data_IF_910093899831
#
_entry.id   IF_910093899831
#
_cell.length_a   1.000
_cell.length_b   1.000
_cell.length_c   1.000
_cell.angle_alpha   90.00
_cell.angle_beta   90.00
_cell.angle_gamma   90.00
#
_symmetry.space_group_name_H-M   'P 1'
#
loop_
_entity.id
_entity.type
_entity.pdbx_description
1 polymer ?
#
# COMPACT_ATOMS: atom_id res chain seq x y z
N UNK A 1 -8.19 27.24 -9.27
CA UNK A 1 -7.56 26.56 -10.40
C UNK A 1 -5.74 26.33 -9.54
N UNK A 2 -5.89 25.24 -9.68
CA UNK A 2 -4.25 24.94 -8.95
C UNK A 2 -3.26 25.48 -9.75
N UNK A 3 -2.57 26.56 -9.10
CA UNK A 3 -1.36 26.94 -9.84
C UNK A 3 -0.05 25.58 -9.94
N UNK A 4 -0.04 25.18 -9.29
CA UNK A 4 1.06 24.09 -10.00
C UNK A 4 0.35 22.96 -10.73
N UNK A 5 -0.64 22.10 -11.13
CA UNK A 5 -1.04 21.66 -12.06
C UNK A 5 -1.30 22.42 -13.66
N UNK A 6 -1.08 23.58 -13.49
CA UNK A 6 -0.95 24.90 -14.59
C UNK A 6 0.27 25.06 -15.06
N UNK A 7 1.33 25.36 -14.19
CA UNK A 7 3.14 24.89 -14.24
C UNK A 7 3.27 23.68 -15.15
N UNK A 8 2.72 22.15 -14.27
CA UNK A 8 2.63 21.32 -15.14
C UNK A 8 2.14 20.78 -16.38
N UNK A 9 1.07 21.19 -16.57
CA UNK A 9 0.68 21.22 -18.24
C UNK A 9 1.36 22.57 -19.35
N UNK A 10 1.82 23.40 -18.51
CA UNK A 10 2.78 24.59 -19.20
C UNK A 10 3.58 23.62 -19.98
N UNK A 11 4.15 23.38 -19.04
CA UNK A 11 6.07 22.62 -18.71
C UNK A 11 5.18 20.97 -19.86
N UNK A 12 4.20 20.55 -20.42
CA UNK A 12 4.15 20.11 -21.02
C UNK A 12 3.92 18.31 -20.06
N UNK A 13 3.99 18.31 -19.20
CA UNK A 13 3.78 17.26 -18.10
C UNK A 13 5.21 17.16 -17.26
N UNK A 14 4.57 16.25 -16.08
CA UNK A 14 5.87 16.15 -14.81
C UNK A 14 6.80 15.96 -15.15
N UNK A 15 7.21 15.04 -16.06
CA UNK A 15 8.56 14.48 -16.37
C UNK A 15 9.47 15.97 -17.20
N UNK A 16 8.48 16.85 -17.88
CA UNK A 16 9.38 18.20 -17.80
C UNK A 16 9.56 19.56 -17.23
N UNK A 17 9.04 19.51 -16.14
CA UNK A 17 8.81 19.89 -14.70
C UNK A 17 10.13 20.75 -14.13
N UNK A 18 11.31 19.51 -13.97
CA UNK A 18 12.75 19.13 -13.73
C UNK A 18 13.11 18.56 -14.07
N UNK A 19 14.23 18.83 -14.43
CA UNK A 19 15.58 17.82 -15.26
C UNK A 19 15.83 16.78 -13.75
N UNK A 20 15.22 17.41 -12.39
CA UNK A 20 15.73 15.94 -11.42
C UNK A 20 14.78 14.93 -11.11
N UNK A 21 14.83 13.65 -11.80
CA UNK A 21 13.84 12.96 -11.92
C UNK A 21 13.06 12.61 -9.98
N UNK A 22 13.72 12.49 -9.05
CA UNK A 22 13.82 12.27 -7.66
C UNK A 22 12.74 13.90 -7.21
N UNK A 23 12.45 15.20 -7.59
CA UNK A 23 11.71 16.08 -7.53
C UNK A 23 10.47 16.05 -7.93
N UNK A 24 10.28 14.90 -9.32
CA UNK A 24 9.01 15.20 -10.49
C UNK A 24 8.34 13.84 -9.49
N UNK A 25 9.38 13.06 -8.91
CA UNK A 25 8.40 11.58 -8.24
C UNK A 25 7.90 12.37 -6.76
N UNK A 26 8.60 13.25 -6.34
CA UNK A 26 8.37 13.49 -4.94
C UNK A 26 6.50 14.24 -5.23
N UNK A 27 6.62 15.44 -6.00
CA UNK A 27 5.68 15.95 -6.89
C UNK A 27 4.40 15.26 -6.93
N UNK A 28 4.77 14.10 -7.61
CA UNK A 28 3.78 12.91 -7.59
C UNK A 28 3.10 12.30 -7.16
N UNK A 29 3.99 12.05 -5.92
CA UNK A 29 4.02 11.19 -4.51
C UNK A 29 3.03 12.17 -3.46
N UNK A 30 2.89 13.64 -3.45
CA UNK A 30 2.44 14.55 -3.38
C UNK A 30 0.77 13.96 -3.79
N UNK A 31 0.87 14.42 -4.94
CA UNK A 31 -0.68 14.02 -5.46
C UNK A 31 -1.35 12.99 -5.11
N UNK A 32 -0.44 11.79 -5.51
CA UNK A 32 -0.74 10.24 -4.73
C UNK A 32 -1.94 10.65 -3.42
N UNK A 33 -0.52 11.00 -2.38
CA UNK A 33 -0.93 11.30 -1.08
C UNK A 33 -2.58 12.05 -0.96
N UNK A 34 -2.59 13.06 -1.68
CA UNK A 34 -3.70 14.04 -1.56
C UNK A 34 -5.21 12.87 -2.04
N UNK A 35 -4.75 12.70 -3.27
CA UNK A 35 -5.92 11.56 -3.44
C UNK A 35 -6.09 10.54 -2.74
N UNK A 36 -5.13 10.09 -1.96
CA UNK A 36 -5.87 8.86 -0.77
C UNK A 36 -6.65 9.51 -0.08
N UNK A 37 -6.03 10.54 0.36
CA UNK A 37 -6.44 11.28 2.07
C UNK A 37 -8.16 12.07 1.54
N UNK A 38 -8.58 12.40 0.02
CA UNK A 38 -9.45 13.06 -0.04
C UNK A 38 -10.58 12.36 -1.24
N UNK A 39 -9.91 10.88 -1.14
CA UNK A 39 -10.79 9.82 -2.00
C UNK A 39 -10.81 10.39 -3.22
N UNK A 40 -10.25 11.31 -4.12
CA UNK A 40 -10.14 11.29 -5.22
C UNK A 40 -8.74 11.29 -6.26
N UNK A 41 -9.05 11.40 -7.55
CA UNK A 41 -8.34 11.06 -8.71
C UNK A 41 -7.38 11.84 -8.57
N UNK A 42 -5.87 11.07 -8.72
CA UNK A 42 -4.57 11.96 -8.83
C UNK A 42 -4.57 12.88 -10.44
N UNK A 43 -4.12 13.42 -9.75
CA UNK A 43 -4.63 14.62 -11.23
C UNK A 43 -3.12 14.61 -12.27
N UNK A 44 -2.12 13.99 -11.85
CA UNK A 44 -0.83 13.26 -12.60
C UNK A 44 -0.99 11.71 -13.07
N UNK A 45 -2.34 11.34 -12.62
CA UNK A 45 -1.96 9.47 -12.93
C UNK A 45 -1.66 9.32 -13.96
N UNK A 46 -1.18 9.81 -15.46
CA UNK A 46 -1.20 9.14 -16.71
C UNK A 46 0.34 9.99 -16.99
N UNK A 47 1.17 9.94 -15.61
CA UNK A 47 2.51 11.13 -16.06
C UNK A 47 3.20 10.56 -15.08
N UNK A 48 3.24 9.21 -14.73
CA UNK A 48 3.87 8.41 -14.09
C UNK A 48 5.71 8.88 -14.45
N UNK A 49 6.60 9.09 -13.60
CA UNK A 49 7.81 9.64 -13.40
C UNK A 49 8.31 8.16 -14.53
N UNK A 50 9.57 7.72 -15.33
CA UNK A 50 10.01 6.51 -15.43
C UNK A 50 10.70 6.20 -14.46
N UNK A 51 11.21 4.79 -14.09
CA UNK A 51 12.49 4.71 -13.31
C UNK A 51 14.13 5.06 -14.14
N UNK A 52 14.50 5.82 -13.20
CA UNK A 52 16.00 6.31 -13.27
C UNK A 52 16.56 4.62 -13.94
N UNK A 53 17.16 4.54 -15.34
CA UNK A 53 17.55 3.47 -16.08
C UNK A 53 19.08 2.91 -15.30
N UNK A 54 19.98 3.88 -13.81
CA UNK A 54 20.72 3.97 -14.13
C UNK A 54 20.94 2.66 -12.76
N UNK A 55 20.38 1.94 -12.29
CA UNK A 55 20.53 1.64 -10.89
C UNK A 55 21.05 0.13 -11.12
N UNK A 56 21.55 -0.63 -11.03
CA UNK A 56 21.80 -2.05 -11.16
C UNK A 56 22.72 -2.59 -10.05
N UNK A 57 22.21 -2.07 -8.95
CA UNK A 57 23.45 -3.04 -8.25
C UNK A 57 22.74 -2.64 -6.26
N UNK A 58 21.63 -2.30 -6.16
CA UNK A 58 21.10 -2.34 -4.29
C UNK A 58 20.36 -3.01 -4.11
N UNK A 59 21.07 -3.94 -3.80
CA UNK A 59 20.09 -5.05 -2.72
C UNK A 59 18.68 -5.64 -2.78
N UNK A 60 18.36 -7.00 -3.29
CA UNK A 60 17.58 -7.77 -2.77
C UNK A 60 15.98 -7.11 -2.58
N UNK A 61 15.67 -5.47 -2.53
CA UNK A 61 13.81 -4.94 -2.50
C UNK A 61 13.13 -5.75 -3.27
N UNK A 62 11.85 -6.64 -2.89
CA UNK A 62 11.34 -6.60 -2.94
C UNK A 62 9.72 -5.91 -3.29
N UNK A 63 9.94 -4.93 -4.68
CA UNK A 63 8.66 -4.37 -4.20
C UNK A 63 7.25 -4.48 -4.58
N UNK A 64 6.70 -6.06 -4.59
CA UNK A 64 5.35 -6.82 -4.44
C UNK A 64 5.13 -6.30 -3.66
N UNK A 65 3.35 -5.85 -3.65
CA UNK A 65 2.14 -5.30 -2.93
C UNK A 65 1.40 -5.69 -3.54
N UNK A 66 0.28 -6.70 -2.41
CA UNK A 66 -0.57 -7.25 -2.34
C UNK A 66 -1.52 -6.62 -3.49
N UNK A 67 -1.53 -5.29 -3.54
CA UNK A 67 -2.58 -4.47 -4.34
C UNK A 67 -1.98 -4.79 -6.03
N UNK A 68 -0.85 -4.66 -6.41
CA UNK A 68 0.03 -4.73 -7.30
C UNK A 68 0.66 -6.02 -8.00
N UNK A 69 0.95 -6.62 -8.36
CA UNK A 69 2.21 -7.62 -9.35
C UNK A 69 2.03 -7.01 -11.39
N UNK A 70 2.71 -6.72 -11.73
CA UNK A 70 3.18 -6.48 -13.18
C UNK A 70 3.65 -7.81 -13.44
N UNK A 71 4.15 -8.68 -12.74
CA UNK A 71 4.09 -10.12 -12.96
C UNK A 71 2.48 -11.12 -12.91
N UNK A 72 1.57 -11.96 -13.91
CA UNK A 72 0.67 -12.64 -13.60
C UNK A 72 0.81 -13.44 -12.64
N UNK A 73 2.33 -13.70 -11.80
CA UNK A 73 2.55 -14.36 -10.56
C UNK A 73 3.10 -13.04 -9.49
N UNK A 74 2.18 -12.90 -8.86
CA UNK A 74 2.58 -11.96 -7.55
C UNK A 74 3.76 -13.49 -7.20
N UNK A 75 4.76 -12.37 -6.86
CA UNK A 75 5.66 -13.36 -7.26
C UNK A 75 5.87 -14.83 -6.45
N UNK A 76 6.02 -15.87 -7.39
CA UNK A 76 5.99 -17.02 -7.42
C UNK A 76 7.27 -17.02 -6.10
N UNK A 77 6.95 -16.40 -4.96
CA UNK A 77 8.15 -15.79 -4.49
C UNK A 77 9.31 -16.92 -3.42
N UNK A 78 10.52 -16.39 -3.71
CA UNK A 78 11.48 -16.36 -2.14
C UNK A 78 10.70 -16.28 -0.63
N UNK A 79 9.50 -16.42 -0.90
CA UNK A 79 8.40 -16.36 0.46
C UNK A 79 8.39 -17.79 0.77
N UNK A 80 8.37 -18.88 -0.52
CA UNK A 80 8.50 -20.21 -0.31
C UNK A 80 10.46 -21.04 0.09
N UNK A 81 11.05 -19.92 0.00
CA UNK A 81 12.37 -20.14 0.25
C UNK A 81 12.11 -20.03 2.53
N UNK A 82 12.94 -21.07 2.69
CA UNK A 82 13.33 -21.37 4.14
C UNK A 82 13.74 -19.74 4.49
N UNK A 83 14.12 -18.98 3.94
CA UNK A 83 14.99 -18.26 4.51
C UNK A 83 13.97 -16.53 4.63
N UNK A 84 12.52 -16.95 4.48
CA UNK A 84 11.76 -15.91 4.16
C UNK A 84 11.31 -15.34 5.90
N UNK A 85 11.57 -14.10 6.35
CA UNK A 85 11.20 -13.46 7.36
C UNK A 85 9.40 -13.92 7.94
N UNK A 86 8.77 -13.59 7.27
CA UNK A 86 7.23 -14.02 6.59
C UNK A 86 6.88 -15.65 7.17
N UNK A 87 6.28 -16.00 8.16
CA UNK A 87 5.74 -16.82 8.57
C UNK A 87 4.66 -17.69 7.47
N UNK A 88 4.27 -19.08 7.62
CA UNK A 88 3.25 -19.54 6.45
C UNK A 88 2.26 -18.84 6.69
N UNK A 89 1.70 -18.44 7.99
CA UNK A 89 0.28 -17.68 7.95
C UNK A 89 0.40 -16.31 7.97
N UNK A 90 1.38 -15.34 7.95
CA UNK A 90 1.34 -14.53 7.29
C UNK A 90 1.82 -14.52 5.72
N UNK A 91 1.98 -15.31 5.19
CA UNK A 91 2.19 -15.64 3.63
C UNK A 91 0.72 -15.74 3.01
N UNK A 92 -0.08 -16.68 3.60
CA UNK A 92 -1.38 -16.89 3.44
C UNK A 92 -1.75 -15.68 3.29
N UNK A 93 -2.30 -15.00 3.93
CA UNK A 93 -2.92 -13.65 4.26
C UNK A 93 -2.90 -12.90 3.49
N UNK A 94 -1.08 -12.71 2.90
CA UNK A 94 -0.66 -11.66 1.99
C UNK A 94 -1.31 -12.55 0.72
N UNK A 95 -0.95 -13.32 0.19
CA UNK A 95 -1.85 -14.35 -0.77
C UNK A 95 -3.62 -13.76 -0.97
N UNK A 96 -4.03 -14.28 0.40
CA UNK A 96 -6.13 -13.58 0.29
C UNK A 96 -5.59 -12.10 0.12
N UNK A 97 -4.66 -11.56 0.66
CA UNK A 97 -5.21 -9.78 0.00
C UNK A 97 -5.20 -9.64 -1.27
N UNK A 98 -4.01 -10.54 -1.93
CA UNK A 98 -3.66 -10.00 -3.67
C UNK A 98 -4.79 -10.44 -4.07
N UNK A 99 -5.21 -11.77 -4.09
CA UNK A 99 -6.32 -12.68 -4.29
C UNK A 99 -8.06 -11.65 -4.26
N UNK A 100 -8.28 -11.12 -3.20
CA UNK A 100 -9.09 -10.27 -2.90
C UNK A 100 -9.02 -9.19 -3.90
N UNK A 101 -8.15 -8.34 -4.31
CA UNK A 101 -8.02 -7.39 -5.00
C UNK A 101 -8.21 -7.58 -6.68
N UNK A 102 -7.37 -8.74 -6.98
CA UNK A 102 -7.80 -9.40 -7.99
C UNK A 102 -8.81 -9.80 -8.63
N UNK A 103 -9.57 -10.59 -7.93
CA UNK A 103 -11.19 -10.80 -7.87
C UNK A 103 -11.93 -9.64 -7.92
N UNK A 104 -11.69 -8.73 -7.06
CA UNK A 104 -12.90 -7.48 -7.43
C UNK A 104 -12.55 -7.27 -8.78
N UNK A 105 -11.76 -7.08 -9.77
CA UNK A 105 -11.39 -6.43 -11.34
C UNK A 105 -12.57 -7.25 -11.65
N UNK A 106 -13.14 -8.85 -11.29
CA UNK A 106 -14.07 -9.13 -12.15
C UNK A 106 -15.09 -9.61 -11.26
N UNK A 107 -16.18 -8.55 -11.68
CA UNK A 107 -17.48 -8.66 -11.23
C UNK A 107 -17.93 -9.40 -9.92
N UNK A 108 -17.99 -9.03 -8.56
CA UNK A 108 -17.90 -9.70 -7.01
C UNK A 108 -19.46 -10.29 -7.22
N UNK A 109 -19.07 -11.84 -7.21
CA UNK A 109 -19.85 -12.69 -6.00
C UNK A 109 -19.59 -12.98 -5.08
N UNK A 110 -21.09 -12.63 -4.40
CA UNK A 110 -20.91 -12.45 -2.84
C UNK A 110 -20.55 -13.71 -2.45
N UNK A 111 -20.04 -14.61 -2.81
CA UNK A 111 -19.83 -15.84 -2.20
C UNK A 111 -18.40 -16.29 -1.60
N UNK A 112 -17.46 -15.27 -1.44
CA UNK A 112 -15.87 -15.77 -1.28
C UNK A 112 -15.20 -14.89 -0.37
N UNK A 113 -15.56 -14.59 0.75
CA UNK A 113 -14.91 -13.82 2.16
C UNK A 113 -14.63 -15.37 2.42
N UNK A 114 -13.34 -15.73 3.00
CA UNK A 114 -13.00 -17.21 4.01
C UNK A 114 -13.44 -16.76 5.30
N UNK A 115 -14.19 -17.48 6.15
CA UNK A 115 -14.10 -17.24 7.31
C UNK A 115 -13.02 -17.22 8.40
N UNK A 116 -12.63 -16.91 9.25
CA UNK A 116 -11.79 -15.79 10.25
C UNK A 116 -11.52 -17.44 10.76
N UNK A 117 -10.60 -18.01 10.42
CA UNK A 117 -9.88 -18.84 11.27
C UNK A 117 -8.69 -18.36 12.02
N UNK A 118 -8.73 -17.96 12.66
CA UNK A 118 -8.17 -17.57 14.31
C UNK A 118 -7.34 -19.02 14.87
N UNK A 119 -6.18 -19.38 13.76
CA UNK A 119 -5.14 -20.43 14.22
C UNK A 119 -4.30 -19.76 15.53
N UNK A 120 -4.89 -20.22 16.86
CA UNK A 120 -3.80 -19.76 17.96
C UNK A 120 -2.68 -21.00 17.64
N UNK A 121 -1.71 -20.30 18.18
CA UNK A 121 -0.11 -20.85 17.69
C UNK A 121 0.75 -20.68 16.82
N UNK A 122 1.25 -19.38 17.40
CA UNK A 122 2.87 -19.18 16.93
C UNK A 122 4.20 -18.67 17.81
N UNK A 123 5.24 -19.24 17.80
CA UNK A 123 6.60 -18.98 18.70
C UNK A 123 6.68 -18.12 18.41
N UNK A 124 7.53 -17.61 19.79
CA UNK A 124 7.85 -15.85 20.07
C UNK A 124 8.37 -15.21 18.58
N UNK A 125 9.22 -15.55 17.86
CA UNK A 125 10.03 -15.08 17.08
C UNK A 125 9.50 -14.13 15.88
N UNK A 126 8.54 -14.39 15.78
CA UNK A 126 7.52 -13.08 14.47
C UNK A 126 6.38 -12.93 14.78
N UNK A 127 6.17 -12.43 16.20
CA UNK A 127 5.07 -12.11 16.14
C UNK A 127 4.70 -10.50 16.00
N UNK A 128 5.41 -9.42 15.98
CA UNK A 128 4.92 -8.60 15.43
C UNK A 128 4.89 -8.08 13.75
N UNK A 129 5.77 -9.04 12.84
CA UNK A 129 5.31 -9.09 11.43
C UNK A 129 4.23 -9.48 11.57
N UNK A 130 3.89 -11.09 12.13
CA UNK A 130 2.07 -11.44 11.84
C UNK A 130 0.94 -10.32 12.22
N UNK A 131 1.34 -10.06 13.09
CA UNK A 131 0.38 -9.21 14.26
C UNK A 131 -0.53 -7.68 13.14
N UNK A 132 0.85 -7.20 12.42
CA UNK A 132 0.98 -5.78 11.58
C UNK A 132 -0.04 -6.39 10.44
N UNK A 133 0.70 -7.25 9.71
CA UNK A 133 -0.49 -7.41 8.39
C UNK A 133 -1.62 -8.42 8.84
N UNK A 134 -1.55 -9.12 10.00
CA UNK A 134 -3.11 -9.36 10.03
C UNK A 134 -4.09 -8.51 10.36
N UNK A 135 -3.69 -7.17 11.27
CA UNK A 135 -4.68 -6.01 11.04
C UNK A 135 -4.74 -5.46 10.17
N UNK A 136 -3.66 -4.61 9.36
CA UNK A 136 -4.18 -4.44 7.97
C UNK A 136 -4.75 -5.21 6.92
N UNK A 137 -4.98 -6.53 7.19
CA UNK A 137 -5.78 -7.78 6.43
C UNK A 137 -7.30 -7.46 7.21
N UNK A 138 -7.32 -7.69 8.68
CA UNK A 138 -8.75 -7.14 8.96
C UNK A 138 -9.72 -6.14 8.58
N UNK A 139 -8.88 -5.03 8.30
CA UNK A 139 -9.66 -3.80 8.15
C UNK A 139 -9.57 -3.92 6.49
N UNK A 140 -8.88 -4.59 5.48
CA UNK A 140 -9.13 -4.70 4.21
C UNK A 140 -9.69 -5.46 3.70
N UNK A 141 -10.08 -6.97 4.48
CA UNK A 141 -11.12 -7.44 4.24
C UNK A 141 -12.83 -6.83 4.59
N UNK A 142 -13.05 -5.98 5.53
CA UNK A 142 -14.03 -5.04 5.54
C UNK A 142 -14.28 -4.26 4.76
N UNK A 143 -13.54 -3.58 3.92
CA UNK A 143 -13.67 -2.99 2.53
C UNK A 143 -14.30 -3.89 1.72
N UNK A 144 -14.20 -4.58 1.47
CA UNK A 144 -14.96 -5.92 0.60
C UNK A 144 -16.62 -6.35 1.08
N UNK A 145 -16.93 -5.96 2.43
CA UNK A 145 -17.65 -6.47 3.03
C UNK A 145 -18.53 -5.10 3.39
N UNK A 146 -18.24 -4.20 2.08
CA UNK A 146 -19.15 -2.51 2.13
C UNK A 146 -18.80 -1.34 3.53
N UNK A 147 -17.94 -2.09 4.51
CA UNK A 147 -17.75 -1.23 5.53
C UNK A 147 -16.14 -0.16 5.06
N UNK A 148 -16.95 1.43 5.15
CA UNK A 148 -15.57 2.13 5.09
C UNK A 148 -14.45 1.97 5.87
N UNK A 149 -13.37 2.54 5.23
CA UNK A 149 -12.06 2.55 5.87
C UNK A 149 -11.51 3.21 7.21
N UNK A 150 -12.65 4.27 7.32
CA UNK A 150 -12.85 4.90 8.33
C UNK A 150 -13.61 5.12 9.22
N UNK A 151 -14.74 3.67 9.36
CA UNK A 151 -15.49 3.28 10.39
C UNK A 151 -14.72 2.84 12.02
N UNK A 152 -15.84 3.41 13.00
CA UNK A 152 -14.74 3.11 13.88
C UNK A 152 -14.09 1.77 14.85
N UNK A 153 -15.14 0.62 13.96
CA UNK A 153 -14.58 -1.03 13.88
C UNK A 153 -12.77 -0.88 13.68
N UNK A 154 -12.44 -0.30 13.07
CA UNK A 154 -10.84 -0.40 12.24
C UNK A 154 -10.26 -0.06 13.13
N UNK A 155 -9.93 1.22 14.44
CA UNK A 155 -9.59 1.91 15.08
C UNK A 155 -8.48 1.09 16.12
N UNK A 156 -9.10 -0.17 16.34
CA UNK A 156 -8.36 -1.55 17.48
C UNK A 156 -7.13 -1.21 16.39
N UNK A 157 -7.36 -2.03 15.18
CA UNK A 157 -6.26 -2.82 14.11
C UNK A 157 -5.87 -1.29 13.96
N UNK A 158 -6.03 -0.75 13.59
CA UNK A 158 -5.22 0.78 13.30
C UNK A 158 -3.66 0.96 14.30
N UNK A 159 -4.10 0.77 15.68
CA UNK A 159 -3.52 1.01 16.51
C UNK A 159 -2.17 -0.12 16.97
N UNK A 160 -2.76 -1.37 16.34
CA UNK A 160 -1.79 -2.32 16.02
C UNK A 160 -0.72 -2.16 14.81
N UNK A 161 -1.23 -1.52 14.13
CA UNK A 161 -0.54 -0.96 13.18
C UNK A 161 0.52 -0.34 13.40
N UNK A 162 0.07 1.13 14.30
CA UNK A 162 0.94 2.19 15.00
C UNK A 162 2.33 1.17 16.07
N UNK A 163 1.39 0.52 16.49
CA UNK A 163 2.66 -0.33 17.85
C UNK A 163 3.27 -1.12 16.92
N UNK A 164 2.89 -1.84 16.10
CA UNK A 164 4.01 -3.00 15.48
C UNK A 164 4.87 -1.91 14.56
N UNK A 165 4.58 -0.71 14.22
CA UNK A 165 5.61 0.11 13.31
C UNK A 165 6.65 0.58 14.04
N UNK A 166 6.25 0.97 15.20
CA UNK A 166 7.28 1.29 16.03
C UNK A 166 8.44 0.44 16.56
N UNK A 167 8.39 -1.06 16.27
CA UNK A 167 9.05 -2.15 16.27
C UNK A 167 10.07 -2.18 15.41
N UNK A 168 11.52 -1.62 15.64
CA UNK A 168 12.51 -1.69 14.83
C UNK A 168 12.91 -2.79 14.70
N UNK A 169 12.51 -4.02 15.52
CA UNK A 169 13.13 -5.22 15.30
C UNK A 169 12.83 -5.79 13.76
N UNK A 170 11.80 -5.00 12.79
CA UNK A 170 11.24 -5.53 11.96
C UNK A 170 11.83 -4.35 10.57
N UNK A 171 12.40 -3.27 10.62
CA UNK A 171 12.70 -2.71 10.22
C UNK A 171 13.54 -3.35 8.65
N UNK A 172 14.52 -3.87 9.20
CA UNK A 172 15.11 -4.72 7.90
C UNK A 172 14.32 -5.32 7.02
N UNK A 173 12.91 -6.29 7.28
CA UNK A 173 11.99 -6.21 6.70
C UNK A 173 11.49 -5.41 6.05
N UNK A 174 11.18 -4.22 6.22
CA UNK A 174 10.51 -3.44 5.68
C UNK A 174 11.48 -2.70 4.48
N UNK A 175 12.80 -2.62 4.85
CA UNK A 175 13.69 -2.03 3.78
C UNK A 175 13.36 -3.04 2.66
N UNK A 176 13.45 -4.37 2.84
CA UNK A 176 13.52 -6.04 1.76
C UNK A 176 12.31 -5.95 1.02
N UNK A 177 11.10 -5.58 1.95
CA UNK A 177 9.95 -5.69 1.35
C UNK A 177 8.59 -4.66 1.44
N UNK A 178 9.64 -3.37 0.73
CA UNK A 178 8.58 -2.09 0.54
C UNK A 178 7.60 -2.45 0.19
N UNK A 179 6.75 -2.77 -0.32
CA UNK A 179 5.15 -3.10 -1.19
C UNK A 179 4.41 -3.75 -0.08
N UNK A 180 4.83 -4.36 0.59
CA UNK A 180 4.29 -4.87 1.60
C UNK A 180 3.56 -3.86 2.60
N UNK A 181 4.73 -3.16 3.03
CA UNK A 181 4.64 -2.31 4.07
C UNK A 181 3.74 -0.85 3.61
N UNK A 182 4.29 -0.78 2.57
CA UNK A 182 3.19 0.45 1.51
C UNK A 182 2.12 -0.06 1.76
N UNK A 183 1.22 -1.29 1.11
CA UNK A 183 -0.01 -1.59 1.27
C UNK A 183 -0.71 -1.65 3.02
N UNK A 184 0.32 -2.06 4.27
CA UNK A 184 -0.36 -1.96 5.39
C UNK A 184 -0.15 -0.68 5.27
N UNK A 185 0.48 0.49 5.23
CA UNK A 185 0.66 2.10 5.32
C UNK A 185 -0.60 2.66 4.60
N UNK A 186 -0.96 2.32 3.24
CA UNK A 186 -2.31 2.98 2.82
C UNK A 186 -3.03 2.18 3.54
N UNK A 187 -3.55 0.99 3.97
CA UNK A 187 -4.81 0.85 4.49
C UNK A 187 -5.02 1.54 6.23
N UNK A 188 -3.99 1.63 6.80
CA UNK A 188 -3.74 2.28 8.05
C UNK A 188 -3.73 3.54 7.94
N UNK A 189 -3.50 4.37 6.90
CA UNK A 189 -4.04 5.88 6.92
C UNK A 189 -5.36 6.28 5.74
N UNK A 190 -5.72 4.94 5.24
CA UNK A 190 -7.44 5.29 5.04
C UNK A 190 -8.44 4.53 6.10
N UNK A 191 -8.01 4.38 7.44
CA UNK A 191 -9.02 4.02 8.20
C UNK A 191 -8.24 5.15 9.82
N UNK A 192 -7.71 5.34 9.50
CA UNK A 192 -7.18 6.02 10.89
C UNK A 192 -7.90 7.53 10.85
N UNK A 193 -8.65 8.01 12.06
CA UNK A 193 -9.12 9.10 12.10
C UNK A 193 -8.34 10.37 12.23
N UNK A 194 -8.80 11.22 11.52
CA UNK A 194 -7.73 12.70 11.19
C UNK A 194 -7.94 13.41 12.89
N UNK A 195 -8.75 13.13 13.56
CA UNK A 195 -8.54 13.63 15.40
C UNK A 195 -7.84 13.24 15.82
N UNK A 196 -6.82 12.01 16.08
CA UNK A 196 -5.88 11.32 17.12
C UNK A 196 -4.65 11.57 16.63
N UNK A 197 -3.88 11.75 15.43
CA UNK A 197 -2.71 12.35 15.10
C UNK A 197 -2.31 11.00 14.35
N UNK A 198 -2.37 10.42 14.43
CA UNK A 198 -2.58 9.23 14.18
C UNK A 198 -2.24 8.64 12.33
N UNK A 199 -3.21 9.64 11.52
CA UNK A 199 -3.18 9.68 10.32
C UNK A 199 -1.73 10.37 9.54
N UNK A 200 -1.55 11.47 10.44
CA UNK A 200 -0.48 12.35 10.17
C UNK A 200 1.09 11.22 10.51
N UNK A 201 0.94 10.63 11.71
CA UNK A 201 1.86 9.99 11.82
C UNK A 201 1.70 8.83 10.29
N UNK A 202 0.87 8.07 10.34
CA UNK A 202 1.04 7.25 9.01
C UNK A 202 1.43 7.71 7.49
N UNK A 203 0.92 9.27 7.64
CA UNK A 203 1.12 9.55 6.10
C UNK A 203 2.30 9.98 6.17
N UNK A 204 3.20 10.03 7.59
CA UNK A 204 4.76 10.38 7.44
C UNK A 204 5.17 9.19 6.90
N UNK A 205 5.13 8.27 7.67
CA UNK A 205 5.58 6.84 7.31
C UNK A 205 5.36 6.51 5.71
N UNK A 206 4.29 6.88 5.50
CA UNK A 206 3.45 6.44 3.98
C UNK A 206 4.76 7.65 2.77
N UNK A 207 4.73 8.63 3.49
CA UNK A 207 5.77 9.54 2.64
C UNK A 207 7.25 9.23 2.74
N UNK A 208 7.77 8.74 3.88
CA UNK A 208 8.74 7.83 3.80
C UNK A 208 9.36 6.87 2.86
N UNK A 209 8.17 5.73 2.90
CA UNK A 209 8.19 5.08 1.97
C UNK A 209 8.12 4.90 0.68
N UNK A 210 7.17 5.82 0.21
CA UNK A 210 6.90 6.47 -0.95
C UNK A 210 8.22 7.59 -1.98
N UNK A 211 8.91 7.75 -1.14
CA UNK A 211 10.02 8.72 -1.70
C UNK A 211 11.12 7.49 -1.87
N UNK A 212 11.00 6.81 -1.05
CA UNK A 212 12.49 5.28 -1.51
C UNK A 212 11.52 4.76 -2.74
N UNK A 213 10.68 5.13 -2.66
CA UNK A 213 9.96 4.19 -4.59
C UNK A 213 10.87 4.51 -5.35
N UNK A 214 11.76 5.61 -5.58
CA UNK A 214 12.92 5.46 -6.90
C UNK A 214 13.50 4.72 -6.55
N UNK A 215 13.78 3.56 -5.67
CA UNK A 215 15.47 3.00 -5.54
C UNK A 215 14.29 1.42 -5.67
N UNK A 216 12.75 0.86 -5.31
CA UNK A 216 12.46 -0.16 -5.35
C UNK A 216 11.59 -0.33 -6.40
N UNK A 217 10.62 0.90 -6.96
CA UNK A 217 9.59 0.84 -7.87
C UNK A 217 8.87 1.99 -8.29
N UNK A 218 8.34 3.17 -8.72
CA UNK A 218 7.54 4.35 -8.88
C UNK A 218 6.48 3.62 -9.67
N UNK A 219 6.60 3.26 -10.53
CA UNK A 219 5.49 2.39 -11.10
C UNK A 219 5.07 1.76 -10.25
N UNK A 220 5.22 0.45 -9.44
CA UNK A 220 4.79 -0.27 -8.45
C UNK A 220 4.36 0.41 -7.62
N UNK A 221 4.78 1.61 -6.76
CA UNK A 221 4.33 2.22 -6.31
C UNK A 221 2.86 3.14 -6.36
N UNK A 222 3.14 3.05 -7.38
CA UNK A 222 2.20 4.60 -8.32
C UNK A 222 0.25 3.64 -8.72
N UNK A 223 0.90 2.24 -9.09
CA UNK A 223 -0.11 1.05 -9.19
C UNK A 223 -0.57 0.69 -7.99
N UNK A 224 0.36 0.42 -6.98
CA UNK A 224 -0.53 0.00 -5.81
C UNK A 224 -1.17 0.89 -5.51
N UNK A 225 -1.26 1.91 -5.23
CA UNK A 225 -1.73 3.35 -4.92
C UNK A 225 -2.98 3.59 -5.93
N UNK A 226 -2.72 3.16 -6.89
CA UNK A 226 -4.22 3.48 -7.92
C UNK A 226 -5.13 2.33 -7.47
N UNK A 227 -4.67 1.33 -7.39
CA UNK A 227 -5.44 -0.42 -7.07
C UNK A 227 -6.40 -0.13 -5.66
N UNK A 228 -5.70 0.32 -4.38
CA UNK A 228 -6.14 1.11 -3.36
C UNK A 228 -7.31 1.74 -3.40
N UNK A 229 -7.02 2.65 -4.29
CA UNK A 229 -8.24 3.85 -4.09
C UNK A 229 -9.14 3.32 -4.55
N UNK A 230 -9.26 2.17 -5.82
CA UNK A 230 -10.18 1.34 -6.38
C UNK A 230 -11.14 0.86 -5.56
N UNK A 231 -10.38 0.50 -4.18
CA UNK A 231 -11.03 -0.68 -3.18
C UNK A 231 -11.60 0.34 -2.17
N UNK A 232 -10.57 1.30 -2.33
CA UNK A 232 -11.63 2.53 -1.11
C UNK A 232 -12.60 3.47 -1.15
N UNK A 233 -12.74 3.24 -2.68
CA UNK A 233 -13.90 4.13 -3.13
C UNK A 233 -15.22 3.44 -3.27
N UNK A 234 -14.93 1.94 -3.73
CA UNK A 234 -16.29 1.00 -3.92
C UNK A 234 -16.22 0.33 -2.51
N UNK A 235 -15.69 0.79 -1.11
CA UNK A 235 -16.28 0.32 0.34
C UNK A 235 -17.00 1.58 1.06
N UNK A 236 -16.34 3.06 0.10
CA UNK A 236 -17.18 4.14 0.69
C UNK A 236 -18.76 4.16 -0.32
N UNK A 237 -18.69 3.34 -1.04
CA UNK A 237 -20.10 3.29 -2.03
C UNK A 237 -19.93 4.81 -2.93
N UNK A 238 -18.71 4.46 -3.30
CA UNK A 238 -18.32 6.01 -5.00
C UNK A 238 -18.06 5.19 -6.07
N UNK A 239 -18.34 4.00 -5.72
CA UNK A 239 -17.86 2.97 -7.13
C UNK A 239 -18.95 2.44 -7.89
N UNK A 240 -20.26 3.01 -7.55
CA UNK A 240 -21.60 2.55 -8.81
C UNK A 240 -21.58 3.25 -9.75
N UNK A 241 -20.61 4.37 -10.62
CA UNK A 241 -21.07 5.45 -11.07
C UNK A 241 -19.81 5.29 -12.50
#
# INVERSE_FOLDING_TARGET
MDGLARIVTMKGGLKNLCPIKQFCWKIHLIDLTVALLTNTQPRFSDQTPRRPTQFTNHSHQISSSPLCSTTSYFPSFEFESTTSPFCPKTRSLLHEMHALTHSSNSNFSSTLVPSLTLGVGVGGENRGLFRIVQAASNIYRRAFLKIPFASLCNRRDVQVICECLEDAKNDEVWVRYPGVLLWILLVGVAAADGGDGLRSYLTMWFYRVGTTAVWWGVEECTEAVMAFLKVKRLADGEGER
#
